data_IF_805364476791
#
_entry.id   IF_805364476791
#
_cell.length_a   1.000
_cell.length_b   1.000
_cell.length_c   1.000
_cell.angle_alpha   90.00
_cell.angle_beta   90.00
_cell.angle_gamma   90.00
#
_symmetry.space_group_name_H-M   'P 1'
#
loop_
_entity.id
_entity.type
_entity.pdbx_description
1 polymer ?
#
# COMPACT_ATOMS: atom_id res chain seq x y z
N UNK A 1 -20.29 -24.11 -22.21
CA UNK A 1 -19.68 -23.50 -20.76
C UNK A 1 -18.44 -23.74 -20.30
N UNK A 2 -17.07 -23.32 -20.28
CA UNK A 2 -16.45 -23.76 -19.51
C UNK A 2 -16.73 -24.26 -18.25
N UNK A 3 -15.93 -25.68 -16.71
CA UNK A 3 -16.27 -25.36 -15.76
C UNK A 3 -16.43 -24.38 -15.04
N UNK A 4 -14.99 -23.57 -15.40
CA UNK A 4 -14.68 -22.24 -14.73
C UNK A 4 -15.43 -21.02 -14.68
N UNK A 5 -16.09 -20.97 -15.96
CA UNK A 5 -17.39 -20.24 -16.49
C UNK A 5 -18.27 -19.67 -15.53
N UNK A 6 -19.05 -21.45 -15.44
CA UNK A 6 -20.12 -21.89 -14.47
C UNK A 6 -19.63 -21.23 -13.15
N UNK A 7 -18.63 -21.69 -12.65
CA UNK A 7 -18.16 -21.55 -11.36
C UNK A 7 -18.21 -20.04 -10.95
N UNK A 8 -17.08 -19.09 -11.97
CA UNK A 8 -17.69 -17.40 -11.47
C UNK A 8 -18.39 -17.20 -11.20
N UNK A 9 -19.94 -17.33 -12.22
CA UNK A 9 -21.18 -16.84 -12.26
C UNK A 9 -21.73 -17.47 -10.83
N UNK A 10 -21.72 -18.17 -10.65
CA UNK A 10 -22.32 -18.76 -8.87
C UNK A 10 -21.25 -18.23 -8.21
N UNK A 11 -20.50 -17.83 -8.31
CA UNK A 11 -19.66 -17.20 -6.85
C UNK A 11 -20.16 -15.95 -7.03
N UNK A 12 -20.30 -15.25 -8.45
CA UNK A 12 -20.88 -13.86 -8.43
C UNK A 12 -22.62 -13.88 -7.67
N UNK A 13 -23.22 -14.63 -8.25
CA UNK A 13 -24.40 -14.96 -7.66
C UNK A 13 -24.80 -15.32 -6.10
N UNK A 14 -23.62 -16.11 -5.33
CA UNK A 14 -23.61 -16.20 -4.11
C UNK A 14 -22.79 -15.02 -3.59
N UNK A 15 -22.00 -13.86 -4.23
CA UNK A 15 -21.82 -12.68 -3.20
C UNK A 15 -22.58 -11.88 -3.01
N UNK A 16 -23.64 -11.69 -4.19
CA UNK A 16 -25.10 -10.60 -4.25
C UNK A 16 -25.63 -11.16 -3.37
N UNK A 17 -25.66 -12.65 -3.05
CA UNK A 17 -26.70 -12.90 -2.06
C UNK A 17 -26.37 -12.56 -0.62
N UNK A 18 -25.21 -12.78 -0.46
CA UNK A 18 -24.60 -12.75 0.42
C UNK A 18 -24.46 -11.44 1.16
N UNK A 19 -24.25 -10.12 0.21
CA UNK A 19 -24.42 -8.82 0.83
C UNK A 19 -25.68 -8.01 0.72
N UNK A 20 -26.68 -8.69 0.17
CA UNK A 20 -28.04 -8.35 0.38
C UNK A 20 -28.52 -9.19 1.81
N UNK A 21 -27.90 -9.96 2.18
CA UNK A 21 -28.26 -10.51 3.44
C UNK A 21 -27.56 -9.66 4.53
N UNK A 22 -26.51 -9.42 4.33
CA UNK A 22 -25.61 -8.99 5.06
C UNK A 22 -24.50 -10.02 5.66
N UNK A 23 -23.99 -11.31 5.01
CA UNK A 23 -23.77 -12.04 5.44
C UNK A 23 -22.27 -12.27 5.28
N UNK A 24 -21.66 -11.33 5.96
CA UNK A 24 -19.94 -10.27 5.21
C UNK A 24 -18.92 -11.42 5.59
N UNK A 25 -18.92 -12.61 6.41
CA UNK A 25 -18.23 -13.15 6.53
C UNK A 25 -18.31 -14.05 5.31
N UNK A 26 -19.09 -14.44 4.75
CA UNK A 26 -19.43 -15.17 3.74
C UNK A 26 -18.88 -14.96 2.51
N UNK A 27 -19.40 -13.11 2.65
CA UNK A 27 -19.02 -12.99 1.23
C UNK A 27 -17.55 -12.62 1.01
N UNK A 28 -17.19 -12.19 1.94
CA UNK A 28 -15.36 -12.21 2.28
C UNK A 28 -14.90 -12.82 1.51
N UNK A 29 -15.29 -14.68 2.27
CA UNK A 29 -14.69 -15.87 1.55
C UNK A 29 -15.11 -15.72 0.39
N UNK A 30 -16.37 -15.70 -0.54
CA UNK A 30 -16.46 -15.53 -1.84
C UNK A 30 -15.59 -14.56 -2.62
N UNK A 31 -15.22 -13.49 -2.24
CA UNK A 31 -14.38 -12.47 -2.62
C UNK A 31 -12.71 -13.09 -3.10
N UNK A 32 -12.39 -13.37 -1.98
CA UNK A 32 -10.87 -14.11 -1.74
C UNK A 32 -11.24 -15.38 -2.41
N UNK A 33 -12.30 -16.38 -2.89
CA UNK A 33 -12.37 -17.23 -3.61
C UNK A 33 -12.23 -17.02 -5.70
N UNK A 34 -12.80 -15.72 -5.27
CA UNK A 34 -13.17 -14.97 -6.79
C UNK A 34 -11.41 -14.20 -6.72
N UNK A 35 -11.11 -13.86 -6.14
CA UNK A 35 -9.52 -13.29 -6.10
C UNK A 35 -8.16 -14.32 -6.58
N UNK A 36 -8.96 -15.79 -6.26
CA UNK A 36 -7.96 -17.16 -6.23
C UNK A 36 -8.14 -16.87 -7.82
N UNK A 37 -9.21 -17.46 -8.66
CA UNK A 37 -9.45 -17.98 -9.90
C UNK A 37 -9.10 -16.55 -10.91
N UNK A 38 -9.06 -15.26 -10.11
CA UNK A 38 -8.41 -14.37 -11.39
C UNK A 38 -7.32 -14.57 -12.01
N UNK A 39 -7.71 -14.29 -12.81
CA UNK A 39 -6.04 -14.43 -14.03
C UNK A 39 -5.35 -12.87 -13.60
N UNK A 40 -6.45 -12.05 -14.12
CA UNK A 40 -5.43 -10.48 -14.54
C UNK A 40 -5.30 -10.06 -13.04
N UNK A 41 -4.23 -9.54 -12.69
CA UNK A 41 -3.92 -8.58 -11.51
C UNK A 41 -4.28 -7.61 -11.34
N UNK A 42 -4.98 -6.71 -11.64
CA UNK A 42 -5.74 -5.61 -11.70
C UNK A 42 -6.90 -6.55 -10.69
N UNK A 43 -7.73 -7.22 -11.41
CA UNK A 43 -8.86 -7.63 -11.32
C UNK A 43 -9.04 -7.95 -10.07
N UNK A 44 -7.76 -9.04 -9.46
CA UNK A 44 -7.82 -10.01 -8.64
C UNK A 44 -7.16 -8.60 -7.19
N UNK A 45 -6.73 -7.43 -7.99
CA UNK A 45 -6.44 -6.59 -6.72
C UNK A 45 -7.70 -5.93 -6.49
N UNK A 46 -8.41 -5.72 -6.87
CA UNK A 46 -10.14 -5.09 -7.62
C UNK A 46 -10.59 -6.23 -5.98
N UNK A 47 -10.76 -7.50 -6.56
CA UNK A 47 -11.40 -8.55 -5.36
C UNK A 47 -10.49 -8.59 -4.01
N UNK A 48 -9.57 -8.60 -3.78
CA UNK A 48 -8.59 -8.50 -2.14
C UNK A 48 -9.16 -6.82 -1.44
N UNK A 49 -8.81 -5.55 -2.12
CA UNK A 49 -9.73 -4.43 -1.66
C UNK A 49 -10.73 -4.33 -1.71
N UNK A 50 -12.08 -4.87 -2.21
CA UNK A 50 -13.31 -5.14 -1.56
C UNK A 50 -13.09 -6.09 -0.46
N UNK A 51 -12.68 -6.95 -0.24
CA UNK A 51 -12.74 -7.64 0.82
C UNK A 51 -12.25 -7.18 2.69
N UNK A 52 -11.24 -6.15 2.02
CA UNK A 52 -11.00 -5.36 2.61
C UNK A 52 -11.66 -4.74 3.35
N UNK A 53 -12.13 -3.38 2.17
CA UNK A 53 -13.63 -3.08 2.90
C UNK A 53 -14.49 -3.38 3.22
N UNK A 54 -15.09 -4.37 2.72
CA UNK A 54 -15.97 -5.22 4.04
C UNK A 54 -15.65 -5.36 5.38
N UNK A 55 -14.45 -6.19 5.61
CA UNK A 55 -13.56 -6.04 6.53
C UNK A 55 -13.52 -5.30 7.97
N UNK A 56 -13.12 -3.93 7.10
CA UNK A 56 -12.70 -2.53 7.82
C UNK A 56 -14.24 -2.09 7.99
N UNK A 57 -15.70 -1.89 7.13
CA UNK A 57 -16.65 -1.04 7.65
C UNK A 57 -17.64 -1.47 7.95
N UNK A 58 -18.06 -2.95 7.89
CA UNK A 58 -18.91 -4.27 8.08
C UNK A 58 -18.63 -4.59 9.32
N UNK A 59 -17.08 -5.42 9.18
CA UNK A 59 -16.94 -6.21 10.57
C UNK A 59 -16.22 -5.48 11.22
N UNK A 60 -16.17 -4.09 11.29
CA UNK A 60 -14.40 -3.46 11.98
C UNK A 60 -13.01 -4.12 12.21
N UNK A 61 -13.30 -5.38 11.54
CA UNK A 61 -11.98 -6.40 11.32
C UNK A 61 -10.52 -5.73 11.14
N UNK A 62 -10.02 -4.50 11.55
CA UNK A 62 -9.26 -3.92 10.80
C UNK A 62 -7.95 -4.54 10.47
N UNK A 63 -7.23 -5.40 11.40
CA UNK A 63 -6.27 -6.50 11.06
C UNK A 63 -6.68 -7.11 9.83
N UNK A 64 -7.97 -7.70 9.60
CA UNK A 64 -8.47 -8.76 8.36
C UNK A 64 -8.28 -7.40 7.09
N UNK A 65 -9.21 -5.82 7.56
CA UNK A 65 -8.56 -5.07 6.40
C UNK A 65 -6.81 -4.64 5.98
N UNK A 66 -6.41 -4.50 6.88
CA UNK A 66 -4.59 -4.64 6.32
C UNK A 66 -4.26 -5.64 5.64
N UNK A 67 -4.65 -7.30 6.31
CA UNK A 67 -4.11 -8.35 5.03
C UNK A 67 -4.42 -8.77 3.64
N UNK A 68 -6.17 -8.22 3.44
CA UNK A 68 -6.42 -7.66 2.04
C UNK A 68 -6.10 -6.56 1.78
N UNK A 69 -5.88 -5.41 2.54
CA UNK A 69 -5.01 -4.34 1.28
C UNK A 69 -3.57 -4.66 1.17
N UNK A 70 -2.88 -5.96 1.71
CA UNK A 70 -1.34 -6.17 1.79
C UNK A 70 -1.29 -6.66 0.13
N UNK A 71 -2.39 -7.90 0.17
CA UNK A 71 -3.17 -8.67 -0.88
C UNK A 71 -3.27 -8.22 -2.37
N UNK A 72 -3.84 -7.02 -1.79
CA UNK A 72 -4.12 -6.18 -2.90
C UNK A 72 -2.92 -5.01 -3.64
N UNK A 73 -2.09 -4.91 -2.82
CA UNK A 73 -0.84 -4.38 -3.05
C UNK A 73 0.03 -5.67 -3.84
N UNK A 74 0.33 -6.34 -3.17
CA UNK A 74 1.00 -7.39 -4.15
C UNK A 74 0.10 -7.91 -5.60
N UNK A 75 -0.67 -8.09 -5.81
CA UNK A 75 -1.75 -8.38 -7.07
C UNK A 75 -1.30 -6.66 -8.20
N UNK A 76 -1.77 -5.45 -7.43
CA UNK A 76 -1.39 -4.48 -8.21
C UNK A 76 -0.02 -3.99 -9.20
N UNK A 77 1.10 -4.69 -7.83
CA UNK A 77 2.47 -4.57 -8.37
C UNK A 77 3.02 -5.53 -8.93
N UNK A 78 2.38 -6.95 -9.45
CA UNK A 78 2.89 -8.26 -9.63
C UNK A 78 3.67 -8.27 -11.24
N UNK A 79 2.62 -6.85 -11.72
CA UNK A 79 3.29 -6.40 -13.10
C UNK A 79 3.11 -5.43 -13.24
N UNK A 80 3.98 -4.07 -12.62
CA UNK A 80 3.89 -2.71 -12.53
C UNK A 80 4.06 -2.52 -14.05
N UNK A 81 4.76 -3.27 -14.67
CA UNK A 81 4.33 -2.57 -16.80
C UNK A 81 3.11 -2.69 -17.23
N UNK A 82 2.10 -3.60 -16.39
CA UNK A 82 0.62 -3.51 -16.81
C UNK A 82 -0.03 -2.35 -16.47
N UNK A 83 0.49 -1.32 -15.10
CA UNK A 83 0.00 -0.59 -14.28
C UNK A 83 0.23 0.77 -15.50
N UNK A 84 -1.30 1.27 -16.09
CA UNK A 84 -1.66 2.19 -16.12
C UNK A 84 -1.30 3.42 -15.80
N UNK A 85 -0.59 5.13 -16.18
CA UNK A 85 -0.33 6.02 -14.54
C UNK A 85 -1.88 6.46 -14.56
N UNK A 86 -2.85 6.39 -14.92
CA UNK A 86 -4.47 6.16 -14.93
C UNK A 86 -4.65 5.60 -13.78
N UNK A 87 -4.66 4.31 -13.63
CA UNK A 87 -4.55 3.65 -12.09
C UNK A 87 -3.82 3.40 -11.47
N UNK A 88 -2.67 4.40 -10.81
CA UNK A 88 -1.93 4.82 -10.16
C UNK A 88 -2.59 4.87 -8.47
N UNK A 89 -3.39 6.27 -8.60
CA UNK A 89 -3.89 6.48 -8.17
C UNK A 89 -5.17 5.31 -7.12
N UNK A 90 -5.89 4.72 -7.71
CA UNK A 90 -6.48 3.25 -7.60
C UNK A 90 -6.06 2.41 -6.94
N UNK A 91 -4.22 1.83 -7.51
CA UNK A 91 -3.57 0.86 -7.00
C UNK A 91 -3.14 1.23 -5.95
N UNK A 92 -3.03 2.68 -5.48
CA UNK A 92 -2.57 3.06 -4.03
C UNK A 92 -3.47 3.41 -2.95
N UNK A 93 -5.10 3.14 -3.51
CA UNK A 93 -5.81 3.21 -2.22
C UNK A 93 -5.87 2.27 -1.26
N UNK A 94 -5.19 0.45 -1.21
CA UNK A 94 -5.09 0.23 -0.53
C UNK A 94 -3.97 0.82 0.47
N UNK A 95 -3.17 0.99 0.22
CA UNK A 95 -1.57 1.65 1.27
C UNK A 95 -2.47 2.56 1.78
N UNK A 96 -2.99 4.02 0.92
CA UNK A 96 -3.91 4.72 1.90
C UNK A 96 -4.57 4.29 3.18
N UNK A 97 -5.57 3.01 3.14
CA UNK A 97 -6.28 2.41 3.98
C UNK A 97 -5.70 2.02 5.21
N UNK A 98 -4.28 1.07 4.65
CA UNK A 98 -2.65 1.01 5.64
C UNK A 98 -2.88 1.96 6.82
N UNK A 99 -2.03 2.88 5.86
CA UNK A 99 -1.74 4.28 6.55
C UNK A 99 -3.02 4.95 7.53
N UNK A 100 -4.03 4.70 7.10
CA UNK A 100 -5.08 5.57 7.59
C UNK A 100 -5.38 4.69 9.22
N UNK A 101 -5.51 3.44 8.89
CA UNK A 101 -5.98 2.84 9.96
C UNK A 101 -4.64 2.66 11.14
N UNK A 102 -3.49 2.19 10.57
CA UNK A 102 -2.34 2.09 11.27
C UNK A 102 -1.57 3.33 12.13
N UNK A 103 -2.00 4.76 11.55
CA UNK A 103 -1.90 6.13 11.68
C UNK A 103 -2.61 6.15 12.79
N UNK A 104 -4.06 5.84 12.84
CA UNK A 104 -5.35 6.20 13.84
C UNK A 104 -4.84 5.06 15.09
N UNK A 105 -4.26 3.91 14.98
CA UNK A 105 -3.79 3.01 16.01
C UNK A 105 -2.41 3.45 16.91
N UNK A 106 -1.77 4.29 16.17
CA UNK A 106 0.12 4.91 16.49
C UNK A 106 0.81 3.42 16.48
N UNK A 107 0.19 2.79 14.86
CA UNK A 107 1.28 1.80 15.13
C UNK A 107 2.33 1.73 14.20
N UNK A 108 3.22 2.56 14.29
CA UNK A 108 4.28 2.91 13.45
C UNK A 108 4.98 2.23 13.06
N UNK A 109 5.09 0.86 13.78
CA UNK A 109 5.95 -0.25 13.49
C UNK A 109 5.43 -0.61 12.13
N UNK A 110 4.14 -1.25 12.02
CA UNK A 110 3.71 -1.96 11.04
C UNK A 110 3.23 -0.81 9.97
N UNK A 111 3.25 0.45 10.36
CA UNK A 111 3.71 1.92 9.24
C UNK A 111 4.84 1.03 8.36
N UNK A 112 5.95 1.37 9.20
CA UNK A 112 7.02 1.40 8.84
C UNK A 112 7.42 0.22 7.83
N UNK A 113 6.69 -1.00 8.08
CA UNK A 113 6.74 -2.22 7.82
C UNK A 113 6.22 -2.54 5.99
N UNK A 114 4.82 -1.67 6.27
CA UNK A 114 3.79 -2.05 4.75
C UNK A 114 4.60 -0.53 3.76
N UNK A 115 5.20 0.78 4.09
CA UNK A 115 5.85 1.26 3.41
C UNK A 115 7.03 0.89 2.89
N UNK A 116 7.76 -0.23 3.56
CA UNK A 116 9.26 -0.91 3.12
C UNK A 116 8.88 -2.12 2.01
N UNK A 117 7.97 -2.43 2.62
CA UNK A 117 6.89 -3.43 1.66
C UNK A 117 6.35 -3.39 0.14
N UNK A 118 5.78 -1.92 0.07
CA UNK A 118 5.51 -1.09 -0.85
C UNK A 118 6.52 -0.10 -1.80
N UNK A 119 7.25 -0.20 -1.13
CA UNK A 119 8.94 0.41 -1.68
C UNK A 119 9.46 -0.75 -2.78
N UNK A 120 9.45 -1.85 -2.27
CA UNK A 120 10.06 -3.28 -2.58
C UNK A 120 9.32 -3.69 -3.70
N UNK A 121 8.01 -3.46 -3.34
CA UNK A 121 7.04 -3.77 -4.99
C UNK A 121 7.32 -3.13 -6.39
N UNK A 122 7.37 -2.18 -5.77
CA UNK A 122 7.56 -0.88 -7.11
C UNK A 122 9.25 -1.05 -7.31
N UNK A 123 10.41 -1.74 -6.86
CA UNK A 123 11.21 -1.79 -7.50
C UNK A 123 11.78 -2.07 -9.20
N UNK A 124 12.19 -1.58 -9.43
CA UNK A 124 12.77 -1.24 -11.04
C UNK A 124 11.32 -0.99 -11.78
N UNK A 125 10.21 -0.30 -11.57
CA UNK A 125 8.95 0.41 -12.08
C UNK A 125 9.99 1.76 -12.13
N UNK A 126 9.30 2.39 -13.16
CA UNK A 126 9.88 3.97 -13.75
C UNK A 126 9.45 4.98 -12.90
N UNK A 127 8.22 5.17 -12.10
CA UNK A 127 7.56 6.12 -11.72
C UNK A 127 8.39 6.65 -10.15
N UNK A 128 9.34 7.49 -10.90
CA UNK A 128 10.38 8.21 -9.30
C UNK A 128 9.46 9.08 -8.76
N UNK A 129 8.66 9.62 -9.26
CA UNK A 129 7.79 10.45 -8.16
C UNK A 129 7.01 9.83 -7.12
N UNK A 130 6.56 8.90 -7.25
CA UNK A 130 5.75 7.90 -6.49
C UNK A 130 6.87 7.17 -5.74
N UNK A 131 7.73 7.06 -6.48
CA UNK A 131 9.04 6.23 -4.87
C UNK A 131 9.69 7.08 -4.14
N UNK A 132 9.40 8.24 -4.79
CA UNK A 132 9.93 9.44 -3.63
C UNK A 132 9.69 9.86 -2.72
N UNK A 133 8.36 9.90 -3.31
CA UNK A 133 7.12 10.03 -2.04
C UNK A 133 6.66 9.07 -1.07
N UNK A 134 6.82 7.69 -1.05
CA UNK A 134 7.03 6.89 -0.32
C UNK A 134 8.43 6.75 0.10
N UNK A 135 9.60 7.04 0.31
CA UNK A 135 10.51 7.14 0.89
C UNK A 135 10.40 8.48 1.95
N UNK A 136 9.79 9.37 1.26
CA UNK A 136 9.34 10.64 2.35
C UNK A 136 8.80 9.95 3.74
N UNK A 137 7.38 9.83 3.18
CA UNK A 137 6.73 9.14 4.27
C UNK A 137 7.41 8.20 5.41
N UNK A 138 8.48 7.39 4.55
CA UNK A 138 9.37 6.57 5.44
C UNK A 138 10.32 7.13 6.54
N UNK A 139 10.44 8.37 6.08
CA UNK A 139 11.58 8.91 6.18
C UNK A 139 11.25 9.91 7.49
N UNK A 140 9.44 10.14 7.28
CA UNK A 140 8.92 11.25 8.39
C UNK A 140 8.77 10.14 9.44
N UNK A 141 8.42 8.69 8.95
CA UNK A 141 7.87 8.05 10.21
C UNK A 141 9.42 7.48 11.25
N UNK A 142 10.26 7.59 10.63
CA UNK A 142 11.57 7.37 11.34
C UNK A 142 11.52 8.60 12.15
N UNK A 143 11.67 9.45 12.08
CA UNK A 143 12.34 10.87 12.39
C UNK A 143 11.09 11.49 13.69
N UNK A 144 10.05 11.45 13.15
CA UNK A 144 8.91 11.95 13.82
C UNK A 144 8.43 11.14 15.24
N UNK A 145 7.98 9.39 14.74
CA UNK A 145 7.08 8.37 15.43
C UNK A 145 8.48 7.23 15.99
N UNK A 146 9.48 7.01 15.20
CA UNK A 146 9.68 5.80 15.59
C UNK A 146 11.80 6.81 17.08
N UNK A 147 12.32 7.78 15.83
CA UNK A 147 13.13 8.13 15.96
C UNK A 147 14.62 7.93 15.70
N UNK A 148 14.66 7.05 14.70
CA UNK A 148 15.45 6.44 13.93
C UNK A 148 16.64 7.00 12.82
N UNK A 149 16.93 8.19 13.46
CA UNK A 149 17.45 8.73 12.71
C UNK A 149 18.60 9.32 11.82
N UNK A 150 19.30 8.23 12.01
CA UNK A 150 20.31 7.42 10.84
C UNK A 150 19.28 7.18 9.60
N UNK A 151 18.35 6.04 10.22
CA UNK A 151 17.53 5.51 9.21
C UNK A 151 16.49 6.87 8.18
N UNK A 152 16.13 7.61 9.22
CA UNK A 152 15.45 8.95 8.21
C UNK A 152 16.67 9.52 7.40
N UNK A 153 17.79 9.81 7.62
CA UNK A 153 18.85 10.67 7.13
C UNK A 153 18.65 9.85 5.60
N UNK A 154 19.11 8.33 5.74
CA UNK A 154 19.05 7.88 4.23
C UNK A 154 17.84 7.65 3.35
N UNK A 155 16.66 7.34 4.31
CA UNK A 155 15.25 7.88 3.59
C UNK A 155 15.45 8.85 2.44
N UNK A 156 15.59 10.03 3.33
CA UNK A 156 15.45 11.18 3.15
C UNK A 156 16.40 11.14 1.53
N UNK A 157 17.72 11.27 2.09
CA UNK A 157 18.66 10.82 0.78
C UNK A 157 17.89 10.28 -0.22
N UNK A 158 17.39 9.00 -0.54
CA UNK A 158 16.92 8.20 -1.53
C UNK A 158 16.22 9.14 -2.38
N UNK A 159 15.08 10.00 -1.23
CA UNK A 159 14.18 10.39 -1.92
C UNK A 159 14.90 11.46 -2.41
N UNK A 160 15.79 12.43 -2.42
CA UNK A 160 16.17 12.98 -3.06
C UNK A 160 16.89 13.00 -4.31
N UNK A 161 17.88 11.72 -4.34
CA UNK A 161 17.78 11.28 -5.26
C UNK A 161 17.10 10.80 -6.41
N UNK A 162 16.04 10.02 -6.37
CA UNK A 162 14.98 9.84 -7.28
C UNK A 162 14.09 11.04 -7.77
N UNK A 163 14.12 12.30 -7.49
CA UNK A 163 13.32 13.38 -7.16
C UNK A 163 13.95 14.70 -7.00
N UNK A 164 14.91 14.69 -7.61
CA UNK A 164 16.04 16.05 -6.78
C UNK A 164 15.02 17.37 -7.64
N UNK A 165 14.13 17.88 -8.53
CA UNK A 165 13.32 18.42 -8.96
C UNK A 165 12.20 19.09 -8.45
N UNK A 166 11.79 18.38 -7.51
CA UNK A 166 10.75 17.99 -6.94
C UNK A 166 10.74 19.90 -5.62
N UNK A 167 9.62 20.49 -5.73
CA UNK A 167 9.42 21.42 -5.04
C UNK A 167 9.21 21.55 -3.46
N UNK A 168 9.44 20.00 -2.99
CA UNK A 168 9.06 20.01 -1.58
C UNK A 168 10.71 19.91 -1.16
N UNK A 169 11.94 20.06 -2.16
CA UNK A 169 13.20 19.84 -1.89
C UNK A 169 13.74 20.78 -0.63
N UNK A 170 12.88 22.15 -0.36
CA UNK A 170 13.38 23.18 0.40
C UNK A 170 12.92 22.33 1.91
N UNK A 171 11.87 21.72 1.84
CA UNK A 171 11.77 20.69 3.16
C UNK A 171 12.75 19.58 3.49
N UNK A 172 13.12 18.97 2.14
CA UNK A 172 14.29 18.01 2.27
C UNK A 172 15.61 18.40 3.02
N UNK A 173 15.99 19.50 2.41
CA UNK A 173 17.37 19.88 2.62
C UNK A 173 17.31 20.59 3.86
N UNK A 174 16.35 21.02 4.39
CA UNK A 174 16.40 21.71 6.02
C UNK A 174 16.03 20.23 6.86
N UNK A 175 15.59 19.28 6.68
CA UNK A 175 15.23 18.05 7.38
C UNK A 175 16.74 17.32 7.34
N UNK A 176 17.22 17.13 6.34
CA UNK A 176 18.66 16.37 6.59
C UNK A 176 19.58 17.39 7.11
N UNK A 177 19.72 18.54 7.33
CA UNK A 177 20.42 19.28 7.83
C UNK A 177 19.78 19.24 9.62
N UNK A 178 19.21 19.39 10.33
CA UNK A 178 18.42 19.06 11.33
C UNK A 178 18.92 17.45 11.75
N UNK A 179 18.87 17.12 10.64
CA UNK A 179 19.20 15.04 11.01
C UNK A 179 20.53 15.11 11.13
N UNK A 180 21.43 15.22 10.10
CA UNK A 180 23.01 15.50 10.54
C UNK A 180 23.54 16.11 11.48
N UNK A 181 22.81 17.20 12.24
CA UNK A 181 23.16 17.90 13.62
C UNK A 181 23.08 16.77 14.56
N UNK A 182 21.67 16.04 14.67
CA UNK A 182 21.16 15.12 15.81
C UNK A 182 21.92 13.51 15.75
N UNK A 183 22.15 12.76 14.61
CA UNK A 183 23.35 11.55 14.05
C UNK A 183 24.70 11.94 14.55
N UNK A 184 25.12 13.29 13.96
CA UNK A 184 26.93 13.62 14.32
C UNK A 184 27.46 13.44 12.70
N UNK A 185 26.99 12.68 11.91
CA UNK A 185 26.70 12.45 10.60
C UNK A 185 26.77 13.20 9.37
N UNK A 186 27.79 13.45 8.79
CA UNK A 186 28.13 14.74 7.61
C UNK A 186 27.00 14.47 6.52
N UNK A 187 26.77 15.96 5.85
CA UNK A 187 25.98 15.69 4.76
C UNK A 187 26.98 15.09 4.06
N UNK A 188 26.24 14.08 3.06
CA UNK A 188 26.52 13.73 1.95
C UNK A 188 27.10 14.42 0.86
N UNK A 189 27.92 14.69 0.04
CA UNK A 189 28.82 15.03 -0.81
C UNK A 189 27.82 15.32 -2.15
#
# INVERSE_FOLDING_TARGET
WSETQLLHRRLHGDLERYTETKQWTEAIAVIVQLSELETDPIRRAAYCYAAAMISRDELADLDAAIEHCESALDAYFMKYEDLSEEMVPRAMQPFQTIERILTHRGDWKKLERSCRKLIYRMKGWSNRTLQATLYDKLGEIYRSHLKHYSAAVSTFEAAQQLDPENATRTDRAAILAELHVLTGEPLAN
#
